data_IF_443425438861
#
_entry.id   IF_443425438861
#
_cell.length_a   1.000
_cell.length_b   1.000
_cell.length_c   1.000
_cell.angle_alpha   90.00
_cell.angle_beta   90.00
_cell.angle_gamma   90.00
#
_symmetry.space_group_name_H-M   'P 1'
#
loop_
_entity.id
_entity.type
_entity.pdbx_description
1 polymer ?
#
# COMPACT_ATOMS: atom_id res chain seq x y z
N UNK A 1 11.15 54.45 26.80
CA UNK A 1 11.22 53.30 25.54
C UNK A 1 11.32 52.19 25.70
N UNK A 2 9.65 51.51 26.05
CA UNK A 2 9.17 50.94 26.66
C UNK A 2 8.97 49.70 25.49
N UNK A 3 9.68 48.31 25.17
CA UNK A 3 10.12 47.47 24.69
C UNK A 3 8.45 46.59 25.20
N UNK A 4 7.95 46.61 24.69
CA UNK A 4 6.64 45.10 24.88
C UNK A 4 6.72 43.63 24.10
N UNK A 5 6.00 43.37 25.21
CA UNK A 5 6.47 41.81 25.16
C UNK A 5 6.35 41.10 23.69
N UNK A 6 7.12 40.48 23.07
CA UNK A 6 6.82 39.77 21.80
C UNK A 6 6.03 38.73 21.86
N UNK A 7 4.58 38.53 21.32
CA UNK A 7 3.59 37.85 21.50
C UNK A 7 4.70 36.40 20.59
N UNK A 8 4.60 35.36 21.91
CA UNK A 8 4.99 33.46 21.27
C UNK A 8 3.84 33.54 19.98
N UNK A 9 3.99 33.02 18.94
CA UNK A 9 3.29 32.29 18.25
C UNK A 9 2.66 31.14 18.73
N UNK A 10 1.06 31.47 19.12
CA UNK A 10 -0.08 30.61 19.51
C UNK A 10 0.35 29.55 18.70
N UNK A 11 0.67 28.53 19.42
CA UNK A 11 0.91 27.16 18.68
C UNK A 11 -0.74 25.98 18.95
N UNK A 12 -1.51 26.46 18.12
CA UNK A 12 -3.10 26.27 18.74
C UNK A 12 -3.98 25.93 17.16
N UNK A 13 -3.96 26.72 16.16
CA UNK A 13 -4.55 25.95 15.46
C UNK A 13 -4.74 24.79 14.39
N UNK A 14 -6.00 24.25 14.18
CA UNK A 14 -6.28 22.82 13.81
C UNK A 14 -5.33 22.27 12.79
N UNK A 15 -5.38 23.76 11.75
CA UNK A 15 -4.26 23.51 10.63
C UNK A 15 -2.97 23.12 10.88
N UNK A 16 -2.34 23.78 11.91
CA UNK A 16 -1.16 23.21 12.31
C UNK A 16 -0.12 21.83 12.72
N UNK A 17 -1.57 21.13 13.63
CA UNK A 17 -0.95 19.83 13.75
C UNK A 17 -1.25 19.06 12.55
N UNK A 18 -2.26 19.19 11.68
CA UNK A 18 -2.68 18.28 10.74
C UNK A 18 -0.93 18.91 9.16
N UNK A 19 -0.25 20.00 9.09
CA UNK A 19 0.66 20.18 8.68
C UNK A 19 1.86 19.33 9.54
N UNK A 20 2.29 19.55 10.48
CA UNK A 20 3.15 18.14 11.34
C UNK A 20 2.34 17.16 10.91
N UNK A 21 1.37 16.35 10.69
CA UNK A 21 1.26 15.25 10.75
C UNK A 21 1.72 14.92 9.14
N UNK A 22 1.17 15.76 8.26
CA UNK A 22 1.17 15.50 6.94
C UNK A 22 3.00 15.89 6.78
N UNK A 23 3.79 16.47 7.22
CA UNK A 23 4.77 16.52 7.20
C UNK A 23 5.44 15.22 7.73
N UNK A 24 5.27 14.63 8.66
CA UNK A 24 6.13 13.58 9.18
C UNK A 24 5.81 12.69 8.20
N UNK A 25 7.31 12.13 7.39
CA UNK A 25 7.35 11.07 6.15
C UNK A 25 6.52 9.89 6.88
N UNK A 26 6.58 9.23 8.48
CA UNK A 26 6.14 8.28 8.70
C UNK A 26 4.32 8.08 8.71
N UNK A 27 3.65 9.23 9.30
CA UNK A 27 2.75 9.37 8.67
C UNK A 27 2.33 9.56 6.98
N UNK A 28 2.71 10.52 6.69
CA UNK A 28 2.45 10.73 4.83
C UNK A 28 2.54 9.45 3.73
N UNK A 29 3.57 8.34 4.70
CA UNK A 29 3.80 6.54 4.29
C UNK A 29 2.46 6.45 4.37
N UNK A 30 2.12 5.95 5.86
CA UNK A 30 0.71 5.59 6.03
C UNK A 30 -0.70 5.67 5.29
N UNK A 31 -0.53 7.31 5.05
CA UNK A 31 -1.47 7.92 4.56
C UNK A 31 -1.90 7.24 3.18
N UNK A 32 -0.84 7.69 2.51
CA UNK A 32 -0.46 7.05 1.14
C UNK A 32 -1.05 5.48 1.11
N UNK A 33 -0.62 5.12 1.60
CA UNK A 33 -0.74 3.55 2.15
C UNK A 33 -2.47 3.13 2.17
N UNK A 34 -3.05 4.05 2.83
CA UNK A 34 -4.76 3.65 3.27
C UNK A 34 -5.24 4.76 2.39
N UNK A 35 -5.27 5.37 1.14
CA UNK A 35 -5.40 5.77 0.16
C UNK A 35 -5.25 4.95 -0.88
N UNK A 36 -4.06 4.39 -1.18
CA UNK A 36 -4.17 3.36 -2.25
C UNK A 36 -4.56 2.38 -1.78
N UNK A 37 -5.09 1.69 -1.04
CA UNK A 37 -6.00 0.82 -0.47
C UNK A 37 -6.91 0.94 -0.76
N UNK A 38 -7.88 1.55 -0.26
CA UNK A 38 -9.05 2.51 -1.39
C UNK A 38 -9.43 2.76 -2.53
N UNK A 39 -8.19 3.22 -3.44
CA UNK A 39 -7.84 3.40 -4.86
C UNK A 39 -8.53 2.10 -5.33
N UNK A 40 -7.31 0.93 -4.64
CA UNK A 40 -7.09 -0.52 -5.23
C UNK A 40 -8.85 -1.10 -5.00
N UNK A 41 -9.47 -1.08 -3.96
CA UNK A 41 -10.87 -1.03 -3.82
C UNK A 41 -11.71 -0.73 -4.90
N UNK A 42 -11.74 0.37 -4.93
CA UNK A 42 -12.52 1.06 -5.90
C UNK A 42 -12.36 0.43 -7.61
N UNK A 43 -10.66 0.64 -7.85
CA UNK A 43 -10.67 0.46 -9.14
C UNK A 43 -11.46 -1.48 -9.23
N UNK A 44 -10.68 -2.25 -8.33
CA UNK A 44 -11.23 -3.79 -8.32
C UNK A 44 -12.94 -3.98 -8.69
N UNK A 45 -13.28 -3.30 -7.69
CA UNK A 45 -15.21 -3.34 -7.81
C UNK A 45 -15.85 -2.82 -9.27
N UNK A 46 -14.72 -1.38 -9.71
CA UNK A 46 -15.39 -0.83 -11.04
C UNK A 46 -14.81 -1.61 -11.85
N UNK A 47 -13.65 -2.32 -11.89
CA UNK A 47 -13.81 -3.24 -13.18
C UNK A 47 -14.11 -4.59 -13.36
N UNK A 48 -14.64 -5.62 -12.33
CA UNK A 48 -15.38 -6.47 -12.02
C UNK A 48 -16.72 -5.94 -12.56
N UNK A 49 -17.32 -4.58 -11.80
CA UNK A 49 -19.01 -4.98 -12.72
C UNK A 49 -18.74 -3.98 -13.74
N UNK A 50 -17.44 -3.49 -14.61
CA UNK A 50 -17.26 -3.41 -15.82
C UNK A 50 -17.84 -4.72 -16.83
N UNK A 51 -16.69 -5.62 -16.12
CA UNK A 51 -16.53 -6.75 -16.99
C UNK A 51 -17.69 -7.43 -17.07
N UNK A 52 -18.88 -7.36 -15.80
CA UNK A 52 -19.99 -8.05 -16.04
C UNK A 52 -20.90 -7.46 -16.99
N UNK A 53 -20.84 -6.09 -17.27
CA UNK A 53 -21.88 -5.46 -18.50
C UNK A 53 -20.88 -5.52 -19.78
N UNK A 54 -19.54 -5.67 -19.93
CA UNK A 54 -19.09 -5.85 -21.57
C UNK A 54 -18.72 -7.30 -21.45
N UNK A 55 -18.80 -8.28 -21.19
CA UNK A 55 -18.69 -9.63 -21.29
C UNK A 55 -19.30 -9.97 -22.59
N UNK A 56 -17.82 -10.41 -23.21
CA UNK A 56 -17.91 -10.80 -24.50
C UNK A 56 -18.70 -11.71 -24.76
N UNK A 57 -19.02 -12.35 -25.79
CA UNK A 57 -19.64 -13.58 -26.50
C UNK A 57 -18.71 -14.98 -26.38
N UNK A 58 -18.01 -14.53 -26.97
CA UNK A 58 -16.79 -16.02 -26.92
C UNK A 58 -16.46 -16.23 -25.18
N UNK A 59 -16.63 -15.40 -24.46
CA UNK A 59 -16.64 -15.67 -23.59
C UNK A 59 -17.41 -17.13 -22.76
N UNK A 60 -18.23 -16.90 -23.34
CA UNK A 60 -19.62 -18.09 -23.27
C UNK A 60 -19.20 -19.47 -23.99
N UNK A 61 -17.93 -19.70 -24.67
CA UNK A 61 -17.31 -20.90 -25.38
C UNK A 61 -16.21 -21.49 -24.04
N UNK A 62 -16.04 -20.60 -23.09
CA UNK A 62 -14.82 -20.96 -21.96
C UNK A 62 -15.99 -21.84 -21.31
N UNK A 63 -15.33 -22.96 -20.34
CA UNK A 63 -15.90 -23.68 -19.15
C UNK A 63 -15.83 -22.50 -17.90
N UNK A 64 -17.08 -22.51 -17.21
CA UNK A 64 -17.07 -21.81 -16.20
C UNK A 64 -15.99 -21.29 -15.37
N UNK A 65 -15.19 -22.80 -15.35
CA UNK A 65 -14.03 -22.43 -14.71
C UNK A 65 -12.93 -21.78 -14.67
N UNK A 66 -12.72 -21.63 -16.43
CA UNK A 66 -11.81 -21.12 -17.39
C UNK A 66 -12.14 -19.47 -17.24
N UNK A 67 -13.75 -19.64 -16.98
CA UNK A 67 -14.04 -18.42 -17.75
C UNK A 67 -13.65 -17.62 -16.30
N UNK A 68 -14.20 -18.06 -15.16
CA UNK A 68 -13.79 -17.55 -13.65
C UNK A 68 -12.49 -17.08 -13.58
N UNK A 69 -11.34 -17.95 -14.23
CA UNK A 69 -9.62 -17.42 -14.27
C UNK A 69 -9.45 -16.56 -14.79
N UNK A 70 -9.91 -16.59 -16.32
CA UNK A 70 -9.96 -15.36 -16.81
C UNK A 70 -10.75 -13.92 -16.27
N UNK A 71 -11.62 -13.93 -16.09
CA UNK A 71 -11.99 -12.62 -14.97
C UNK A 71 -11.47 -12.30 -13.86
N UNK A 72 -10.90 -13.13 -12.86
CA UNK A 72 -10.42 -12.71 -11.99
C UNK A 72 -8.76 -12.21 -12.26
N UNK A 73 -8.41 -13.03 -13.37
CA UNK A 73 -7.29 -12.09 -13.91
C UNK A 73 -7.04 -10.53 -14.17
N UNK A 74 -7.99 -10.69 -15.48
CA UNK A 74 -7.77 -9.31 -16.14
C UNK A 74 -8.41 -8.20 -15.03
N UNK A 75 -9.54 -8.50 -14.16
CA UNK A 75 -9.99 -7.32 -13.44
C UNK A 75 -9.03 -7.16 -11.97
N UNK A 76 -8.42 -7.98 -11.85
CA UNK A 76 -6.81 -8.18 -11.14
C UNK A 76 -6.37 -7.31 -11.43
N UNK A 77 -5.82 -7.52 -12.84
CA UNK A 77 -4.52 -6.81 -13.61
C UNK A 77 -4.73 -5.50 -13.97
N UNK A 78 -6.10 -5.17 -14.55
CA UNK A 78 -6.61 -3.64 -14.49
C UNK A 78 -6.43 -3.00 -13.48
N UNK A 79 -7.27 -3.44 -12.66
CA UNK A 79 -6.90 -2.57 -10.85
C UNK A 79 -5.43 -2.76 -10.40
N UNK A 80 -4.88 -3.31 -10.90
CA UNK A 80 -2.98 -3.37 -10.19
C UNK A 80 -2.46 -2.39 -11.31
N UNK A 81 -2.56 -2.29 -12.39
CA UNK A 81 -2.25 -1.39 -13.16
C UNK A 81 -2.62 0.43 -12.68
N UNK A 82 -3.66 0.67 -12.90
CA UNK A 82 -4.00 1.59 -12.06
C UNK A 82 -3.81 2.02 -10.61
N UNK A 83 -3.90 1.04 -9.48
CA UNK A 83 -3.08 1.26 -8.08
C UNK A 83 -1.62 1.61 -8.04
N UNK A 84 -1.07 0.71 -8.92
CA UNK A 84 0.59 1.32 -8.84
C UNK A 84 0.57 2.45 -9.47
N UNK A 85 0.46 2.97 -10.75
CA UNK A 85 0.51 4.61 -11.40
C UNK A 85 0.02 5.24 -10.28
N UNK A 86 -1.48 4.98 -9.46
CA UNK A 86 -1.71 6.17 -8.39
C UNK A 86 -0.73 6.14 -6.92
N UNK A 87 -0.11 4.76 -6.78
CA UNK A 87 0.59 4.64 -5.58
C UNK A 87 2.16 4.94 -5.88
N UNK A 88 2.86 5.00 -7.20
CA UNK A 88 4.19 5.43 -7.16
C UNK A 88 3.74 7.08 -7.44
N UNK A 89 2.70 7.50 -8.56
CA UNK A 89 2.53 9.20 -8.59
C UNK A 89 2.70 9.57 -6.91
N UNK A 90 1.87 9.21 -5.90
CA UNK A 90 1.55 9.52 -5.03
C UNK A 90 2.98 9.52 -3.79
N UNK A 91 3.34 8.41 -3.51
CA UNK A 91 4.82 8.12 -2.66
C UNK A 91 6.05 9.26 -3.50
N UNK A 92 5.77 9.48 -4.54
CA UNK A 92 6.99 10.13 -5.40
C UNK A 92 6.64 11.01 -5.25
N UNK A 93 5.35 11.68 -5.48
CA UNK A 93 5.43 13.39 -4.80
C UNK A 93 5.57 13.97 -3.33
N UNK A 94 4.57 13.28 -2.56
CA UNK A 94 4.18 13.21 -1.13
C UNK A 94 5.05 12.71 -0.34
N UNK A 95 5.90 11.61 -0.63
CA UNK A 95 6.09 11.21 0.58
C UNK A 95 8.36 11.11 0.40
N UNK A 96 8.69 10.87 -0.87
CA UNK A 96 9.47 10.75 -1.19
C UNK A 96 10.26 12.22 -1.82
N UNK A 97 9.04 12.90 -2.56
CA UNK A 97 9.23 14.24 -3.39
C UNK A 97 10.94 13.98 -4.48
N UNK A 98 10.89 13.34 -5.38
CA UNK A 98 12.42 12.85 -5.80
C UNK A 98 11.70 12.96 -7.46
N UNK A 99 12.90 14.01 -7.90
CA UNK A 99 12.95 14.49 -9.38
C UNK A 99 14.00 13.23 -10.31
N UNK A 100 13.64 13.05 -11.44
CA UNK A 100 14.40 12.05 -12.32
C UNK A 100 14.08 10.74 -12.50
N UNK A 101 14.58 10.09 -13.15
CA UNK A 101 14.88 9.01 -13.94
C UNK A 101 13.29 7.98 -13.64
N UNK A 102 11.84 8.77 -13.96
CA UNK A 102 11.01 7.77 -13.48
C UNK A 102 10.64 6.58 -13.94
N UNK A 103 10.68 6.30 -14.96
CA UNK A 103 10.90 4.70 -15.33
C UNK A 103 11.87 3.44 -14.69
N UNK A 104 12.60 4.12 -14.04
CA UNK A 104 13.43 3.02 -13.05
C UNK A 104 13.07 3.33 -12.12
N UNK A 105 12.86 3.92 -11.41
CA UNK A 105 12.07 3.77 -10.02
C UNK A 105 10.70 3.64 -10.19
N UNK A 106 9.93 3.73 -10.96
CA UNK A 106 8.15 2.66 -10.94
C UNK A 106 8.94 1.13 -10.80
N UNK A 107 9.93 0.77 -12.04
CA UNK A 107 10.19 -0.63 -12.38
C UNK A 107 11.18 -1.08 -10.63
N UNK A 108 11.81 -0.52 -10.07
CA UNK A 108 11.91 -0.71 -8.51
C UNK A 108 10.89 -0.78 -7.58
N UNK A 109 9.72 -0.14 -8.15
CA UNK A 109 8.40 0.29 -7.01
C UNK A 109 7.74 -1.30 -7.32
N UNK A 110 7.67 -1.39 -8.59
CA UNK A 110 6.85 -2.66 -8.97
C UNK A 110 7.67 -3.60 -8.67
N UNK A 111 8.38 -4.28 -8.97
CA UNK A 111 9.03 -5.28 -8.33
C UNK A 111 8.89 -5.79 -6.91
N UNK A 112 8.63 -4.74 -6.16
CA UNK A 112 8.57 -5.00 -4.62
C UNK A 112 6.65 -5.85 -5.06
N UNK A 113 6.16 -4.96 -5.57
CA UNK A 113 4.20 -5.30 -5.54
C UNK A 113 3.95 -6.64 -6.20
N UNK A 114 4.78 -6.82 -7.43
CA UNK A 114 5.37 -8.47 -7.93
C UNK A 114 4.40 -9.58 -7.06
N UNK A 115 5.25 -9.61 -6.25
CA UNK A 115 4.83 -10.71 -5.05
C UNK A 115 3.96 -10.74 -4.17
N UNK A 116 3.63 -9.59 -3.91
CA UNK A 116 2.05 -9.24 -3.52
C UNK A 116 0.64 -9.87 -4.37
N UNK A 117 1.05 -9.11 -5.62
CA UNK A 117 -0.31 -9.37 -6.58
C UNK A 117 0.34 -10.96 -6.70
N UNK A 118 0.89 -11.91 -6.95
CA UNK A 118 1.20 -12.86 -7.33
C UNK A 118 0.18 -13.64 -6.30
N UNK A 119 0.54 -13.50 -4.49
CA UNK A 119 0.10 -13.91 -3.98
C UNK A 119 -1.14 -13.56 -3.88
N UNK A 120 -1.70 -12.26 -3.94
CA UNK A 120 -3.63 -11.92 -4.08
C UNK A 120 -4.27 -12.51 -5.00
N UNK A 121 -3.68 -13.20 -6.29
CA UNK A 121 -4.25 -13.72 -7.47
C UNK A 121 -4.68 -15.11 -6.84
N UNK A 122 -3.24 -15.88 -6.66
CA UNK A 122 -3.88 -17.32 -6.01
C UNK A 122 -5.06 -17.09 -5.04
N UNK A 123 -4.53 -16.60 -4.58
CA UNK A 123 -6.21 -16.98 -2.84
C UNK A 123 -7.24 -16.04 -3.67
N UNK A 124 -7.50 -14.83 -4.66
CA UNK A 124 -8.65 -14.58 -5.23
C UNK A 124 -9.01 -16.03 -6.05
N UNK A 125 -8.70 -16.42 -7.04
CA UNK A 125 -8.85 -18.00 -7.58
C UNK A 125 -9.09 -18.73 -6.70
N UNK A 126 -8.08 -18.91 -5.32
CA UNK A 126 -9.00 -19.75 -4.79
C UNK A 126 -10.03 -20.15 -4.06
N UNK A 127 -10.14 -18.69 -3.53
CA UNK A 127 -11.85 -18.48 -2.99
C UNK A 127 -12.79 -17.93 -3.56
N UNK A 128 -12.81 -17.85 -4.93
CA UNK A 128 -13.46 -17.95 -6.04
C UNK A 128 -13.89 -19.07 -6.98
N UNK A 129 -13.08 -19.94 -7.07
CA UNK A 129 -12.96 -21.26 -7.70
C UNK A 129 -13.14 -22.36 -7.22
N UNK A 130 -12.41 -22.72 -5.75
CA UNK A 130 -12.80 -23.94 -5.15
C UNK A 130 -13.85 -23.43 -3.78
N UNK A 131 -13.87 -22.48 -3.31
CA UNK A 131 -14.92 -22.19 -2.36
C UNK A 131 -16.43 -21.27 -2.88
N UNK A 132 -16.27 -20.86 -4.18
CA UNK A 132 -17.30 -20.72 -4.61
C UNK A 132 -17.68 -19.00 -4.53
N UNK A 133 -16.97 -18.09 -4.19
CA UNK A 133 -17.22 -17.00 -3.12
C UNK A 133 -17.34 -15.95 -4.47
N UNK A 134 -17.90 -15.01 -4.16
CA UNK A 134 -18.43 -13.74 -5.16
C UNK A 134 -16.63 -12.90 -4.88
N UNK A 135 -16.22 -12.88 -6.21
CA UNK A 135 -15.26 -12.06 -6.35
C UNK A 135 -14.78 -10.77 -5.35
N UNK A 136 -15.79 -9.47 -5.31
CA UNK A 136 -16.00 -8.87 -4.86
C UNK A 136 -15.42 -9.07 -2.90
N UNK A 137 -16.35 -10.67 -2.62
CA UNK A 137 -16.18 -10.58 -0.95
C UNK A 137 -14.52 -11.32 -1.01
N UNK A 138 -14.48 -12.16 -1.59
CA UNK A 138 -12.94 -12.70 -1.49
C UNK A 138 -11.91 -12.02 -1.74
N UNK A 139 -11.50 -10.67 -2.46
CA UNK A 139 -10.64 -9.47 -2.41
C UNK A 139 -10.96 -8.87 -1.16
N UNK A 140 -12.14 -8.44 -0.55
CA UNK A 140 -12.45 -7.50 0.80
C UNK A 140 -11.35 -8.48 1.82
N UNK A 141 -11.58 -9.72 1.77
CA UNK A 141 -11.22 -10.73 2.85
C UNK A 141 -9.71 -10.70 2.85
N UNK A 142 -9.14 -10.89 1.45
CA UNK A 142 -7.66 -10.57 1.08
C UNK A 142 -7.14 -9.65 1.66
N UNK A 143 -7.62 -8.05 1.46
CA UNK A 143 -7.24 -6.91 1.46
C UNK A 143 -7.50 -7.14 3.19
N UNK A 144 -8.06 -7.23 4.16
CA UNK A 144 -7.73 -7.21 5.48
C UNK A 144 -6.74 -7.94 5.69
N UNK A 145 -7.16 -9.60 5.58
CA UNK A 145 -5.62 -10.45 5.73
C UNK A 145 -4.48 -9.64 5.65
N UNK A 146 -4.20 -8.97 4.06
CA UNK A 146 -2.56 -8.89 4.24
C UNK A 146 -2.65 -6.96 4.62
N UNK A 147 -3.72 -6.75 5.24
CA UNK A 147 -3.61 -5.70 6.41
C UNK A 147 -3.19 -6.14 7.32
N UNK A 148 -3.69 -7.26 8.15
CA UNK A 148 -2.83 -7.49 9.27
C UNK A 148 -1.77 -8.28 9.15
N UNK A 149 -1.56 -9.04 8.09
CA UNK A 149 -0.29 -9.32 8.08
C UNK A 149 0.81 -8.43 7.83
N UNK A 150 0.55 -7.36 7.59
CA UNK A 150 1.26 -6.26 7.04
C UNK A 150 1.61 -5.44 8.46
N UNK A 151 0.35 -5.42 9.57
CA UNK A 151 0.93 -4.89 10.64
C UNK A 151 1.61 -6.01 11.96
N UNK A 152 1.32 -7.08 11.39
CA UNK A 152 2.30 -7.82 12.03
C UNK A 152 3.97 -8.14 12.05
N UNK A 153 3.83 -7.75 10.62
CA UNK A 153 5.27 -8.33 10.23
C UNK A 153 5.61 -6.49 10.38
N UNK A 154 5.05 -5.55 10.65
CA UNK A 154 5.64 -4.50 11.42
C UNK A 154 6.23 -4.52 12.71
N UNK A 155 5.21 -5.14 13.54
CA UNK A 155 5.23 -5.22 15.01
C UNK A 155 6.00 -6.02 15.45
N UNK A 156 6.50 -7.59 14.82
CA UNK A 156 7.19 -8.33 14.99
C UNK A 156 8.86 -8.22 14.75
N UNK A 157 9.04 -7.79 13.15
CA UNK A 157 9.88 -7.26 12.41
C UNK A 157 10.83 -5.95 12.72
N UNK A 158 10.42 -4.70 12.63
CA UNK A 158 10.60 -3.60 13.03
C UNK A 158 10.84 -3.06 14.50
N UNK A 159 10.24 -3.73 15.41
CA UNK A 159 10.53 -2.85 17.05
C UNK A 159 11.86 -4.21 17.31
N UNK A 160 12.58 -5.55 16.71
CA UNK A 160 13.80 -5.95 17.43
C UNK A 160 14.94 -4.87 17.38
N UNK A 161 14.56 -4.18 18.40
CA UNK A 161 16.07 -2.79 18.87
C UNK A 161 17.35 -3.85 18.75
N UNK A 162 18.43 -3.24 17.77
CA UNK A 162 19.14 -3.60 18.22
C UNK A 162 20.11 -3.70 19.54
N UNK A 163 20.02 -4.97 20.21
CA UNK A 163 21.11 -5.01 21.50
C UNK A 163 21.92 -3.99 21.37
N UNK A 164 21.92 -3.13 22.03
CA UNK A 164 23.72 -1.84 22.06
C UNK A 164 24.41 -3.09 22.77
N UNK A 165 25.49 -3.43 21.69
CA UNK A 165 26.84 -4.05 22.24
C UNK A 165 27.49 -3.18 23.36
N UNK A 166 27.51 -3.63 24.32
CA UNK A 166 28.09 -3.70 25.81
C UNK A 166 29.28 -2.45 25.40
N UNK A 167 29.37 -1.62 25.51
CA UNK A 167 30.90 -0.54 25.68
C UNK A 167 32.17 -2.01 25.88
N UNK A 168 32.63 -1.65 25.00
CA UNK A 168 34.43 -2.59 25.42
C UNK A 168 34.79 -1.31 26.33
N UNK A 169 34.91 -1.86 27.56
CA UNK A 169 35.87 -1.18 28.78
C UNK A 169 37.20 -0.69 28.27
N UNK A 170 37.10 0.55 27.71
CA UNK A 170 38.08 1.29 27.64
C UNK A 170 39.24 1.25 29.18
N UNK A 171 39.62 0.06 29.82
CA UNK A 171 40.61 -0.57 30.47
C UNK A 171 42.12 -0.32 30.43
N UNK A 172 42.34 0.99 30.16
CA UNK A 172 43.61 1.35 29.68
C UNK A 172 44.24 2.01 31.13
N UNK A 173 44.43 1.61 31.81
CA UNK A 173 45.23 1.89 32.95
C UNK A 173 46.85 1.83 32.40
N UNK A 174 47.67 2.78 32.40
CA UNK A 174 49.24 3.32 32.38
C UNK A 174 49.58 3.29 33.84
N UNK A 175 50.73 2.65 34.10
CA UNK A 175 50.79 2.95 35.51
C UNK A 175 51.89 4.15 35.09
#
# INVERSE_FOLDING_TARGET
MTSGPVEAPQSGTPAGWLLRVVTDRRVAFLLVGAVNTGIGFVAFFGFDDLWSALRPSWFDILGAEQAGWVHNTVVLACAHVVTVICAFALYRTLVFRVRGHVWRDLARFESVYLGSIAINWVLLNAMTQWFGMVPKVAQTIIVVLQAFLSWFAHKYFSFRRAVPLPDADTDGGMP
#
